data_IF_423329815973
#
_entry.id   IF_423329815973
#
_cell.length_a   1.000
_cell.length_b   1.000
_cell.length_c   1.000
_cell.angle_alpha   90.00
_cell.angle_beta   90.00
_cell.angle_gamma   90.00
#
_symmetry.space_group_name_H-M   'P 1'
#
loop_
_entity.id
_entity.type
_entity.pdbx_description
1 polymer ?
#
# COMPACT_ATOMS: atom_id res chain seq x y z
N UNK A 1 -12.43 28.84 -23.20
CA UNK A 1 -13.66 28.72 -22.34
C UNK A 1 -13.49 29.00 -20.74
N UNK A 2 -13.93 29.60 -20.52
CA UNK A 2 -13.56 30.25 -18.99
C UNK A 2 -14.03 28.46 -18.20
N UNK A 3 -13.42 28.16 -16.94
CA UNK A 3 -13.46 27.35 -16.06
C UNK A 3 -13.80 28.19 -14.77
N UNK A 4 -15.28 29.04 -14.99
CA UNK A 4 -15.93 29.68 -13.97
C UNK A 4 -16.42 28.55 -12.95
N UNK A 5 -15.57 28.93 -11.57
CA UNK A 5 -15.94 28.43 -10.47
C UNK A 5 -16.82 28.35 -9.91
N UNK A 6 -17.78 27.18 -9.72
CA UNK A 6 -18.70 26.64 -9.18
C UNK A 6 -17.99 25.46 -8.05
N UNK A 7 -16.93 26.27 -7.32
CA UNK A 7 -16.76 25.65 -6.23
C UNK A 7 -17.89 25.70 -5.21
N UNK A 8 -17.95 24.66 -4.99
CA UNK A 8 -19.23 23.76 -3.74
C UNK A 8 -18.63 25.23 -2.68
N UNK A 9 -19.25 25.68 -1.38
CA UNK A 9 -19.43 26.48 -0.67
C UNK A 9 -18.64 25.79 0.49
N UNK A 10 -17.76 26.15 1.34
CA UNK A 10 -16.77 25.45 2.38
C UNK A 10 -17.84 24.80 3.22
N UNK A 11 -19.42 25.34 3.81
CA UNK A 11 -19.80 24.23 4.34
C UNK A 11 -21.00 23.09 3.46
N UNK A 12 -21.34 23.08 2.25
CA UNK A 12 -21.85 22.30 1.68
C UNK A 12 -20.28 21.40 1.42
N UNK A 13 -19.38 21.67 0.61
CA UNK A 13 -18.02 20.47 0.80
C UNK A 13 -18.13 20.00 2.37
N UNK A 14 -18.52 20.63 3.53
CA UNK A 14 -17.19 19.75 4.84
C UNK A 14 -18.90 19.03 4.88
N UNK A 15 -20.37 19.54 4.42
CA UNK A 15 -21.49 18.57 4.91
C UNK A 15 -21.12 17.34 3.96
N UNK A 16 -21.11 17.58 2.11
CA UNK A 16 -20.63 16.28 1.90
C UNK A 16 -19.81 15.27 1.73
N UNK A 17 -18.32 15.80 2.38
CA UNK A 17 -17.34 15.35 3.03
C UNK A 17 -17.84 14.31 4.37
N UNK A 18 -18.40 14.72 5.04
CA UNK A 18 -18.90 13.98 6.45
C UNK A 18 -20.23 12.97 5.36
N UNK A 19 -21.17 13.03 5.16
CA UNK A 19 -21.99 12.41 4.18
C UNK A 19 -20.96 11.10 3.22
N UNK A 20 -20.34 11.34 2.83
CA UNK A 20 -19.10 10.02 1.87
C UNK A 20 -18.71 9.51 2.91
N UNK A 21 -17.69 10.15 4.35
CA UNK A 21 -17.27 9.66 5.34
C UNK A 21 -18.55 8.81 6.15
N UNK A 22 -19.31 9.27 6.43
CA UNK A 22 -20.26 8.48 7.15
C UNK A 22 -21.23 7.32 6.30
N UNK A 23 -20.74 7.29 4.92
CA UNK A 23 -20.99 6.17 3.97
C UNK A 23 -20.18 4.97 3.69
N UNK A 24 -18.83 5.42 4.10
CA UNK A 24 -17.59 4.23 4.06
C UNK A 24 -17.81 3.90 5.55
N UNK A 25 -18.59 4.01 6.63
CA UNK A 25 -18.18 3.62 8.46
C UNK A 25 -18.74 2.21 8.13
N UNK A 26 -17.94 1.44 8.79
CA UNK A 26 -18.25 -0.36 8.78
C UNK A 26 -17.86 -0.09 10.28
N UNK A 27 -18.96 -1.82 10.81
CA UNK A 27 -18.25 -2.15 12.08
C UNK A 27 -17.25 -3.02 12.12
N UNK A 28 -16.69 -3.65 12.92
CA UNK A 28 -15.75 -4.39 13.13
C UNK A 28 -15.89 -5.80 12.66
N UNK A 29 -17.29 -6.10 12.52
CA UNK A 29 -18.07 -7.75 11.96
C UNK A 29 -17.54 -7.18 10.62
N UNK A 30 -18.18 -5.98 9.75
CA UNK A 30 -18.48 -5.84 8.92
C UNK A 30 -16.83 -5.60 8.27
N UNK A 31 -16.24 -5.41 9.01
CA UNK A 31 -14.73 -5.29 8.22
C UNK A 31 -14.12 -6.76 8.17
N UNK A 32 -13.86 -7.57 9.07
CA UNK A 32 -13.74 -8.84 9.05
C UNK A 32 -14.04 -9.58 8.11
N UNK A 33 -15.99 -9.40 7.84
CA UNK A 33 -16.55 -10.01 6.76
C UNK A 33 -16.09 -9.67 5.40
N UNK A 34 -16.14 -8.35 5.00
CA UNK A 34 -15.19 -7.64 3.81
C UNK A 34 -14.07 -8.19 3.18
N UNK A 35 -13.35 -8.56 4.22
CA UNK A 35 -12.10 -9.06 3.91
C UNK A 35 -12.15 -10.57 3.39
N UNK A 36 -12.87 -11.08 4.25
CA UNK A 36 -12.94 -12.50 3.34
C UNK A 36 -13.65 -12.52 2.45
N UNK A 37 -15.01 -11.90 2.49
CA UNK A 37 -15.53 -11.57 1.15
C UNK A 37 -15.15 -11.25 -0.16
N UNK A 38 -13.84 -10.57 0.08
CA UNK A 38 -13.16 -9.69 -0.77
C UNK A 38 -11.62 -10.56 -1.23
N UNK A 39 -11.56 -11.97 -0.97
CA UNK A 39 -10.60 -12.55 -1.22
C UNK A 39 -10.58 -13.18 -2.74
N UNK A 40 -9.17 -12.81 -3.16
CA UNK A 40 -9.42 -13.36 -4.71
C UNK A 40 -8.68 -12.22 -5.27
N UNK A 41 -8.93 -10.72 -4.79
CA UNK A 41 -8.66 -9.34 -4.92
C UNK A 41 -9.22 -9.26 -6.52
N UNK A 42 -8.06 -9.18 -7.06
CA UNK A 42 -8.23 -8.65 -8.82
C UNK A 42 -9.36 -9.06 -9.01
N UNK A 43 -9.89 -10.92 -8.97
CA UNK A 43 -10.79 -11.77 -9.45
C UNK A 43 -11.52 -11.34 -8.94
N UNK A 44 -12.17 -11.10 -7.81
CA UNK A 44 -12.90 -10.29 -7.25
C UNK A 44 -13.76 -9.23 -7.38
N UNK A 45 -15.23 -9.15 -7.66
CA UNK A 45 -15.40 -7.94 -8.04
C UNK A 45 -16.46 -6.98 -6.68
N UNK A 46 -16.22 -7.64 -6.20
CA UNK A 46 -16.77 -6.89 -4.63
C UNK A 46 -15.37 -6.15 -3.89
N UNK A 47 -14.00 -7.16 -3.97
CA UNK A 47 -13.01 -6.34 -3.66
C UNK A 47 -12.56 -4.66 -4.74
N UNK A 48 -13.19 -4.69 -5.95
CA UNK A 48 -12.94 -3.85 -7.13
C UNK A 48 -14.23 -2.82 -6.54
N UNK A 49 -15.12 -2.96 -5.99
CA UNK A 49 -15.90 -2.04 -5.45
C UNK A 49 -16.05 -1.91 -4.72
N UNK A 50 -15.65 -2.29 -3.14
CA UNK A 50 -14.76 -1.86 -2.17
C UNK A 50 -13.87 -0.90 -2.36
N UNK A 51 -12.64 -1.17 -2.87
CA UNK A 51 -11.64 -1.13 -3.55
C UNK A 51 -11.62 0.41 -4.02
N UNK A 52 -12.74 0.81 -5.07
CA UNK A 52 -12.69 1.62 -5.82
C UNK A 52 -13.18 3.14 -5.02
N UNK A 53 -13.86 2.88 -3.31
CA UNK A 53 -14.18 4.04 -2.72
C UNK A 53 -13.45 4.01 -1.94
N UNK A 54 -11.84 3.32 -1.43
CA UNK A 54 -11.33 4.13 -0.72
C UNK A 54 -9.27 3.98 -1.16
N UNK A 55 -8.52 5.36 -0.62
CA UNK A 55 -7.44 5.16 -0.59
C UNK A 55 -6.62 3.87 -0.26
N UNK A 56 -6.29 3.18 -0.79
CA UNK A 56 -5.43 2.36 -0.94
C UNK A 56 -3.85 2.33 -0.33
N UNK A 57 -2.88 1.66 0.39
CA UNK A 57 -2.22 1.32 0.55
C UNK A 57 -0.51 1.40 -0.10
N UNK A 58 -1.06 0.73 -1.63
CA UNK A 58 -0.03 1.28 -2.58
C UNK A 58 0.03 2.65 -3.33
N UNK A 59 -0.75 3.45 -2.79
CA UNK A 59 -0.57 4.81 -3.03
C UNK A 59 -0.04 5.62 -1.94
N UNK A 60 0.75 4.99 -1.18
CA UNK A 60 1.29 5.50 0.33
C UNK A 60 2.29 6.47 0.04
N UNK A 61 3.34 5.88 -1.22
CA UNK A 61 4.33 6.16 -1.86
C UNK A 61 4.41 6.90 -2.19
N UNK A 62 3.48 7.53 -3.06
CA UNK A 62 2.83 8.56 -3.91
C UNK A 62 2.59 10.16 -3.38
N UNK A 63 1.65 9.92 -2.08
CA UNK A 63 1.05 10.25 -1.32
C UNK A 63 2.30 11.02 -0.11
N UNK A 64 3.14 10.31 0.56
CA UNK A 64 3.89 10.82 1.39
C UNK A 64 5.20 11.10 0.66
N UNK A 65 5.63 11.05 -0.25
CA UNK A 65 6.58 11.59 -0.93
C UNK A 65 6.32 12.76 -1.61
N UNK A 66 5.52 13.34 -1.86
CA UNK A 66 4.70 14.80 -2.42
C UNK A 66 5.69 16.08 -1.61
N UNK A 67 6.04 16.32 -3.05
CA UNK A 67 7.20 17.56 -2.88
C UNK A 67 6.09 19.03 -2.44
N UNK A 68 6.72 20.14 -2.43
CA UNK A 68 6.09 21.47 -2.15
C UNK A 68 5.77 21.86 -3.34
N UNK A 69 6.74 21.38 -4.51
CA UNK A 69 7.10 21.64 -6.32
C UNK A 69 5.43 20.58 -6.82
N UNK A 70 5.56 19.55 -5.86
CA UNK A 70 4.77 18.76 -6.82
C UNK A 70 3.34 19.35 -6.86
N UNK A 71 2.53 18.76 -7.78
CA UNK A 71 0.99 19.26 -8.16
C UNK A 71 -0.01 18.56 -7.12
N UNK A 72 -0.01 18.94 -6.39
CA UNK A 72 -1.73 18.23 -5.41
C UNK A 72 -2.62 17.39 -6.08
N UNK A 73 -3.05 19.00 -6.74
CA UNK A 73 -4.67 18.23 -7.54
C UNK A 73 -4.24 17.52 -8.41
N UNK A 74 -3.09 17.15 -8.95
CA UNK A 74 -2.80 16.18 -10.07
C UNK A 74 -2.33 15.09 -9.50
N UNK A 75 -2.19 15.24 -8.54
CA UNK A 75 -1.40 13.54 -7.66
C UNK A 75 -3.19 13.26 -7.32
N UNK A 76 -4.05 14.12 -6.72
CA UNK A 76 -5.62 13.70 -6.87
C UNK A 76 -6.36 12.90 -7.60
N UNK A 77 -5.94 13.76 -8.81
CA UNK A 77 -6.77 13.16 -10.22
C UNK A 77 -6.52 11.87 -10.33
N UNK A 78 -5.02 11.74 -10.18
CA UNK A 78 -4.28 10.16 -10.67
C UNK A 78 -5.00 9.34 -9.64
N UNK A 79 -5.38 9.38 -8.61
CA UNK A 79 -5.70 8.81 -7.68
C UNK A 79 -7.01 8.29 -7.87
N UNK A 80 -7.77 9.43 -8.21
CA UNK A 80 -9.44 9.20 -8.46
C UNK A 80 -9.81 8.30 -9.85
N UNK A 81 -8.86 8.99 -10.27
CA UNK A 81 -9.32 8.57 -12.31
C UNK A 81 -8.13 7.60 -12.80
N UNK A 82 -7.60 6.69 -11.88
CA UNK A 82 -6.45 6.05 -12.44
C UNK A 82 -7.01 4.59 -13.41
N UNK A 83 -6.42 4.82 -14.46
CA UNK A 83 -6.99 4.14 -16.06
C UNK A 83 -5.97 3.32 -16.05
N UNK A 84 -5.08 2.98 -15.00
CA UNK A 84 -3.80 2.17 -15.60
C UNK A 84 -3.86 0.66 -15.53
N UNK A 85 -4.15 0.21 -16.81
CA UNK A 85 -4.57 -1.44 -17.47
C UNK A 85 -3.33 -2.33 -16.90
N UNK A 86 -2.49 -1.74 -16.74
CA UNK A 86 -0.78 -2.76 -16.77
C UNK A 86 -0.35 -1.84 -17.45
N UNK A 87 1.44 -2.27 -17.37
CA UNK A 87 2.25 -2.43 -18.11
C UNK A 87 3.14 -3.74 -18.44
N UNK A 88 4.25 -3.97 -19.28
CA UNK A 88 4.82 -5.45 -19.03
C UNK A 88 5.10 -5.83 -17.64
N UNK A 89 5.80 -4.61 -16.48
CA UNK A 89 6.51 -4.85 -15.23
C UNK A 89 5.11 -5.34 -14.62
N UNK A 90 4.17 -4.95 -14.38
CA UNK A 90 3.07 -5.12 -13.75
C UNK A 90 2.03 -6.62 -14.02
N UNK A 91 2.48 -7.12 -15.52
CA UNK A 91 1.60 -8.39 -16.22
C UNK A 91 2.59 -9.51 -15.61
N UNK A 92 4.18 -9.46 -15.54
CA UNK A 92 5.34 -10.35 -15.14
C UNK A 92 5.09 -10.50 -13.94
N UNK A 93 4.80 -9.46 -12.93
CA UNK A 93 4.27 -9.55 -11.67
C UNK A 93 3.55 -10.26 -11.29
N UNK A 94 1.79 -9.98 -11.75
CA UNK A 94 0.98 -10.60 -12.02
C UNK A 94 0.89 -12.20 -11.91
N UNK A 95 1.40 -12.72 -13.29
CA UNK A 95 2.00 -13.89 -13.32
C UNK A 95 2.73 -14.70 -12.44
N UNK A 96 4.06 -14.23 -12.06
CA UNK A 96 4.65 -14.70 -11.06
C UNK A 96 4.45 -14.67 -9.46
N UNK A 97 3.55 -14.09 -8.95
CA UNK A 97 3.22 -13.96 -7.99
C UNK A 97 2.67 -15.09 -7.07
N UNK A 98 1.83 -16.00 -7.68
CA UNK A 98 1.45 -16.81 -7.56
C UNK A 98 2.93 -18.59 -7.16
N UNK A 99 3.71 -18.04 -7.96
CA UNK A 99 5.17 -19.21 -8.14
C UNK A 99 5.74 -18.57 -6.45
N UNK A 100 5.57 -17.16 -6.47
CA UNK A 100 6.55 -16.69 -5.29
C UNK A 100 6.28 -17.17 -3.90
N UNK A 101 4.82 -16.66 -4.03
CA UNK A 101 4.02 -16.84 -2.42
C UNK A 101 4.15 -18.44 -2.90
N UNK A 102 4.20 -19.71 -3.39
CA UNK A 102 4.43 -21.26 -2.85
C UNK A 102 5.86 -20.96 -2.60
N UNK A 103 6.69 -20.25 -3.83
CA UNK A 103 8.02 -20.39 -3.08
C UNK A 103 8.49 -20.14 -1.46
N UNK A 104 7.80 -18.93 -1.22
CA UNK A 104 8.19 -18.18 0.56
C UNK A 104 7.37 -19.58 1.18
N UNK A 105 6.28 -19.92 1.36
CA UNK A 105 5.54 -20.65 2.08
C UNK A 105 6.80 -21.64 2.37
N UNK A 106 6.94 -22.45 1.30
CA UNK A 106 7.93 -23.51 1.51
C UNK A 106 9.26 -22.97 1.95
N UNK A 107 9.52 -22.17 1.73
CA UNK A 107 11.27 -21.49 2.25
C UNK A 107 10.86 -20.99 4.00
N UNK A 108 9.40 -20.43 4.50
CA UNK A 108 9.04 -20.74 5.73
C UNK A 108 8.58 -21.46 6.59
N UNK A 109 8.50 -22.64 5.66
CA UNK A 109 7.42 -23.73 6.00
C UNK A 109 6.38 -23.41 6.77
N UNK A 110 5.64 -22.58 6.44
CA UNK A 110 4.67 -21.94 6.49
C UNK A 110 3.69 -21.68 5.70
N UNK A 111 2.29 -21.76 5.72
CA UNK A 111 1.14 -21.88 5.05
C UNK A 111 1.29 -19.73 4.78
N UNK A 112 0.85 -19.42 3.63
CA UNK A 112 0.19 -18.15 3.29
C UNK A 112 -0.82 -18.37 2.59
N UNK A 113 -1.93 -17.73 3.47
CA UNK A 113 -3.19 -17.47 2.81
C UNK A 113 -3.46 -16.50 2.04
N UNK A 114 -4.18 -16.26 0.86
CA UNK A 114 -4.92 -15.18 0.30
C UNK A 114 -5.59 -13.84 1.05
N UNK A 115 -5.41 -12.83 0.72
CA UNK A 115 -6.13 -12.51 1.67
C UNK A 115 -7.18 -11.20 0.85
N UNK A 116 -8.25 -10.61 1.52
CA UNK A 116 -8.99 -9.35 0.57
C UNK A 116 -8.83 -8.31 0.71
N UNK A 117 -9.87 -7.54 0.92
CA UNK A 117 -9.44 -6.23 1.55
C UNK A 117 -9.43 -5.36 3.00
N UNK A 118 -8.40 -5.21 3.59
CA UNK A 118 -8.33 -4.92 4.92
C UNK A 118 -8.97 -3.50 4.54
N UNK A 119 -10.00 -2.89 6.07
CA UNK A 119 -10.36 -1.54 6.65
C UNK A 119 -9.64 -1.19 7.33
N UNK A 120 -9.21 0.24 7.43
CA UNK A 120 -8.60 0.28 8.53
C UNK A 120 -9.90 0.56 9.71
N UNK A 121 -9.34 0.66 10.82
CA UNK A 121 -10.29 0.46 12.18
C UNK A 121 -11.10 1.85 12.32
N UNK A 122 -10.24 2.84 12.62
CA UNK A 122 -11.27 4.50 12.47
C UNK A 122 -10.79 5.08 11.11
N UNK A 123 -10.51 4.90 10.50
CA UNK A 123 -10.38 5.64 8.91
C UNK A 123 -10.88 4.78 7.88
N UNK A 124 -12.18 4.36 7.93
CA UNK A 124 -12.84 3.60 7.03
C UNK A 124 -12.50 3.80 5.50
N UNK A 125 -12.00 5.14 5.33
CA UNK A 125 -11.97 5.43 3.89
C UNK A 125 -10.08 5.27 3.19
N UNK A 126 -9.44 4.37 4.58
CA UNK A 126 -8.35 3.47 4.13
C UNK A 126 -8.21 2.15 4.14
N UNK A 127 -7.75 1.84 2.99
CA UNK A 127 -7.86 0.63 2.39
C UNK A 127 -6.58 -0.52 2.79
N UNK A 128 -6.31 -1.45 2.32
CA UNK A 128 -4.84 -2.19 1.88
C UNK A 128 -5.63 -3.85 1.89
N UNK A 129 -4.84 -4.48 0.59
CA UNK A 129 -4.85 -5.59 0.43
C UNK A 129 -3.13 -6.38 0.01
N UNK A 130 -2.62 -6.84 0.74
CA UNK A 130 -1.51 -7.39 1.28
C UNK A 130 -1.33 -8.72 0.26
N UNK A 131 -0.31 -9.31 -0.20
CA UNK A 131 -0.23 -10.51 -1.22
C UNK A 131 -0.55 -11.47 -0.63
N UNK A 132 -0.68 -11.75 0.80
CA UNK A 132 -1.05 -12.98 1.57
C UNK A 132 -0.85 -12.84 3.07
N UNK A 133 -1.63 -13.52 3.73
CA UNK A 133 -1.43 -14.00 5.37
C UNK A 133 -0.73 -14.85 5.81
N UNK A 134 0.19 -14.92 6.48
CA UNK A 134 1.07 -16.24 6.84
C UNK A 134 0.47 -16.79 8.30
N UNK A 135 0.15 -17.77 7.76
CA UNK A 135 -0.11 -18.21 9.43
C UNK A 135 1.24 -18.92 10.12
N UNK A 136 0.98 -17.67 11.50
CA UNK A 136 1.41 -17.68 12.57
C UNK A 136 0.58 -17.91 13.79
N UNK A 137 1.33 -18.36 14.76
CA UNK A 137 0.94 -18.79 16.43
C UNK A 137 0.28 -17.78 16.58
N UNK A 138 1.04 -16.49 16.48
CA UNK A 138 -0.13 -15.34 17.07
C UNK A 138 -0.46 -14.26 15.75
N UNK A 139 -0.21 -14.94 14.29
CA UNK A 139 -1.53 -14.72 13.54
C UNK A 139 -0.54 -13.22 12.99
N UNK A 140 0.33 -12.69 13.04
CA UNK A 140 0.37 -11.45 13.24
C UNK A 140 1.72 -10.83 11.81
N UNK A 141 1.58 -11.50 10.78
CA UNK A 141 2.28 -11.56 10.08
C UNK A 141 1.93 -11.66 8.32
N UNK A 142 1.68 -10.51 7.82
CA UNK A 142 1.57 -10.28 6.19
C UNK A 142 2.78 -10.75 5.54
N UNK A 143 2.90 -10.67 4.20
CA UNK A 143 3.27 -11.17 2.88
C UNK A 143 2.81 -9.77 1.75
N UNK A 144 4.51 -9.44 1.40
CA UNK A 144 4.09 -8.38 0.29
C UNK A 144 5.53 -8.64 -0.51
N UNK A 145 4.92 -9.21 -1.90
CA UNK A 145 5.63 -9.46 -3.19
C UNK A 145 5.80 -9.04 -4.16
N UNK A 146 7.39 -8.70 -4.31
CA UNK A 146 7.29 -7.83 -5.70
C UNK A 146 8.06 -8.98 -7.09
N UNK A 147 8.18 -9.16 -7.60
CA UNK A 147 8.51 -9.66 -9.05
C UNK A 147 9.11 -8.66 -9.98
N UNK A 148 10.30 -7.98 -9.52
CA UNK A 148 10.54 -7.14 -10.62
C UNK A 148 11.64 -8.14 -11.89
N UNK A 149 10.46 -7.81 -13.36
CA UNK A 149 11.56 -8.33 -14.43
C UNK A 149 12.42 -8.04 -15.03
N UNK A 150 12.48 -7.00 -14.66
CA UNK A 150 14.45 -5.71 -14.90
C UNK A 150 15.07 -6.66 -14.08
N UNK A 151 14.95 -7.63 -13.14
CA UNK A 151 16.13 -8.47 -12.98
C UNK A 151 15.79 -9.97 -12.81
N UNK A 152 14.76 -10.32 -13.85
CA UNK A 152 14.74 -11.66 -13.91
C UNK A 152 15.69 -12.77 -14.19
N UNK A 153 16.54 -12.51 -14.61
CA UNK A 153 17.75 -12.85 -14.62
C UNK A 153 19.05 -12.78 -14.31
N UNK A 154 18.98 -12.67 -13.03
CA UNK A 154 19.19 -12.34 -11.69
C UNK A 154 18.63 -13.09 -10.53
N UNK A 155 19.75 -13.45 -9.51
CA UNK A 155 19.33 -13.74 -8.38
C UNK A 155 18.64 -12.27 -7.75
N UNK A 156 18.10 -12.00 -6.42
CA UNK A 156 17.98 -10.87 -5.71
C UNK A 156 19.53 -10.47 -5.04
N UNK A 157 20.03 -11.55 -4.72
CA UNK A 157 21.88 -10.89 -4.58
C UNK A 157 22.19 -10.46 -5.52
N UNK A 158 23.11 -11.54 -6.38
CA UNK A 158 23.47 -10.26 -8.02
C UNK A 158 22.85 -9.31 -8.70
N UNK A 159 21.66 -9.09 -8.20
CA UNK A 159 21.02 -7.86 -8.69
C UNK A 159 21.29 -6.23 -7.89
N UNK A 160 21.24 -6.90 -6.45
CA UNK A 160 21.35 -5.52 -5.56
C UNK A 160 23.09 -5.38 -5.90
N UNK A 161 23.76 -5.97 -5.75
CA UNK A 161 25.34 -6.17 -6.19
C UNK A 161 25.88 -5.67 -7.63
N UNK A 162 25.15 -6.19 -8.62
CA UNK A 162 25.21 -5.05 -9.55
C UNK A 162 24.67 -3.97 -9.71
N UNK A 163 23.91 -3.53 -8.69
CA UNK A 163 22.80 -1.71 -8.82
C UNK A 163 21.54 -2.00 -9.16
N UNK A 164 21.39 -3.15 -9.37
CA UNK A 164 19.83 -2.89 -10.24
C UNK A 164 18.51 -3.07 -9.27
N UNK A 165 19.12 -3.33 -7.96
CA UNK A 165 18.01 -3.49 -7.04
C UNK A 165 18.04 -2.11 -5.71
N UNK A 166 17.61 -0.95 -6.66
CA UNK A 166 18.22 0.31 -6.09
C UNK A 166 17.24 0.58 -5.14
N UNK A 167 15.73 0.25 -4.53
CA UNK A 167 15.15 -0.02 -3.37
C UNK A 167 15.35 -1.00 -2.15
N UNK A 168 16.42 -1.63 -2.59
CA UNK A 168 17.04 -2.09 -0.83
C UNK A 168 18.06 -1.58 -0.72
N UNK A 169 18.87 -1.87 0.44
CA UNK A 169 19.97 -2.10 0.92
C UNK A 169 20.23 -2.65 2.10
N UNK A 170 21.77 -3.49 2.13
CA UNK A 170 21.89 -4.26 3.25
C UNK A 170 22.29 -3.40 4.77
N UNK A 171 21.98 -3.96 5.82
CA UNK A 171 21.67 -4.15 7.59
C UNK A 171 23.36 -4.73 7.47
N UNK A 172 23.70 -3.97 8.52
CA UNK A 172 24.93 -4.23 9.26
C UNK A 172 25.11 -5.72 9.49
N UNK A 173 23.83 -6.75 9.51
CA UNK A 173 24.14 -8.16 9.02
C UNK A 173 24.70 -8.86 7.98
N UNK A 174 24.59 -7.91 6.74
CA UNK A 174 24.73 -8.57 5.39
C UNK A 174 23.17 -8.98 4.78
N UNK A 175 22.00 -8.51 5.65
CA UNK A 175 20.80 -8.75 5.13
C UNK A 175 20.27 -7.81 3.98
N UNK A 176 19.65 -7.99 3.22
CA UNK A 176 18.91 -6.77 2.57
C UNK A 176 17.73 -6.37 3.29
N UNK A 177 17.73 -4.77 2.85
CA UNK A 177 16.25 -4.49 4.02
C UNK A 177 15.96 -3.57 3.04
N UNK A 178 14.36 -3.22 2.68
CA UNK A 178 13.76 -2.09 2.21
C UNK A 178 13.90 -1.03 2.45
N UNK A 179 14.73 -0.32 1.90
CA UNK A 179 14.84 0.77 1.76
C UNK A 179 13.56 1.96 2.69
N UNK A 180 13.64 2.51 3.90
CA UNK A 180 12.81 3.52 4.32
C UNK A 180 11.94 4.53 3.83
N UNK A 181 13.24 5.51 2.81
CA UNK A 181 12.54 6.41 2.00
C UNK A 181 11.87 5.47 0.76
N UNK A 182 11.77 4.56 0.22
CA UNK A 182 11.16 3.98 -0.71
C UNK A 182 9.79 3.97 -0.84
N UNK A 183 9.06 4.18 -2.33
CA UNK A 183 7.40 4.68 -1.82
C UNK A 183 6.90 3.47 -1.56
N UNK A 184 7.49 1.60 -1.28
CA UNK A 184 7.28 0.60 -1.26
C UNK A 184 7.40 0.65 0.33
N UNK A 185 8.18 1.18 0.98
CA UNK A 185 7.78 1.13 2.40
C UNK A 185 6.88 1.93 2.81
N UNK A 186 6.79 2.93 2.50
CA UNK A 186 5.08 3.69 2.89
C UNK A 186 3.84 2.92 2.79
N UNK A 187 3.78 1.78 1.22
CA UNK A 187 2.78 1.07 1.34
C UNK A 187 3.18 -0.22 2.76
N UNK A 188 4.10 -1.03 2.30
CA UNK A 188 4.28 -2.02 3.40
C UNK A 188 3.72 -1.53 4.76
N UNK A 189 4.32 -0.29 5.26
CA UNK A 189 3.75 0.36 6.88
C UNK A 189 2.40 0.57 6.27
N UNK A 190 1.80 0.64 5.56
CA UNK A 190 0.66 1.25 5.40
C UNK A 190 -0.60 0.29 4.98
N UNK A 191 -0.12 -1.11 4.98
CA UNK A 191 -0.83 -2.24 5.06
C UNK A 191 -0.51 -3.14 6.56
N UNK A 192 0.52 -2.56 7.08
CA UNK A 192 1.00 -3.09 8.47
C UNK A 192 -0.46 -2.44 9.27
N UNK A 193 -0.22 -0.28 9.44
CA UNK A 193 -1.21 -0.25 10.30
C UNK A 193 -3.09 -0.55 9.83
N UNK A 194 -3.27 -0.72 8.73
CA UNK A 194 -4.65 -1.27 8.49
C UNK A 194 -5.08 -2.12 8.80
N UNK A 195 -4.25 -3.36 8.87
CA UNK A 195 -4.73 -4.35 9.15
C UNK A 195 -4.61 -4.76 10.67
N UNK A 196 -3.93 -4.05 11.36
CA UNK A 196 -3.70 -3.86 12.61
C UNK A 196 -2.35 -5.06 12.69
N UNK A 197 -1.74 -5.66 12.03
CA UNK A 197 -0.74 -6.71 11.89
C UNK A 197 0.98 -6.17 12.12
N UNK A 198 1.76 -7.14 12.77
CA UNK A 198 3.00 -6.67 13.44
C UNK A 198 4.36 -6.42 11.89
N UNK A 199 4.02 -7.47 11.54
CA UNK A 199 5.33 -7.83 10.92
C UNK A 199 4.42 -8.08 9.24
N UNK A 200 5.68 -7.54 8.40
CA UNK A 200 5.48 -7.74 6.89
C UNK A 200 6.91 -8.50 6.12
N UNK A 201 6.58 -10.23 5.75
CA UNK A 201 7.53 -10.35 4.55
C UNK A 201 7.71 -9.80 3.38
N UNK A 202 8.58 -8.87 3.57
CA UNK A 202 8.27 -8.02 2.17
C UNK A 202 9.75 -9.26 1.00
N UNK A 203 8.80 -9.36 0.04
CA UNK A 203 9.79 -10.82 -0.68
C UNK A 203 10.26 -9.78 -1.92
N UNK A 204 11.81 -9.98 -2.69
CA UNK A 204 11.58 -9.66 -4.06
C UNK A 204 11.93 -11.57 -4.39
N UNK A 205 11.50 -11.49 -5.00
CA UNK A 205 11.13 -12.98 -6.06
C UNK A 205 11.78 -12.82 -7.68
N UNK A 206 12.72 -13.45 -8.01
CA UNK A 206 13.18 -14.23 -9.73
C UNK A 206 12.85 -15.22 -9.87
N UNK A 207 13.00 -15.91 -11.36
CA UNK A 207 12.81 -16.95 -11.62
C UNK A 207 14.34 -18.00 -10.96
N UNK A 208 15.69 -17.18 -10.91
CA UNK A 208 16.77 -17.34 -10.67
C UNK A 208 17.34 -18.32 -9.37
N UNK A 209 16.74 -17.69 -8.70
CA UNK A 209 16.59 -18.33 -7.00
C UNK A 209 16.48 -17.19 -6.02
N UNK A 210 17.26 -18.15 -4.57
CA UNK A 210 16.20 -17.98 -3.49
C UNK A 210 15.94 -16.52 -3.52
N UNK A 211 14.68 -16.80 -2.33
CA UNK A 211 13.60 -15.39 -1.88
C UNK A 211 14.62 -14.61 -0.82
N UNK A 212 14.44 -13.43 -1.20
CA UNK A 212 14.80 -12.67 0.00
C UNK A 212 13.70 -12.19 0.93
N UNK A 213 14.01 -12.14 1.97
CA UNK A 213 12.99 -11.94 2.96
C UNK A 213 13.50 -10.89 3.39
N UNK A 214 12.93 -9.37 3.95
CA UNK A 214 13.29 -8.67 4.95
C UNK A 214 12.04 -8.63 5.83
N UNK A 215 12.26 -8.83 7.29
CA UNK A 215 10.73 -8.79 8.41
C UNK A 215 10.51 -7.17 8.55
N UNK A 216 9.64 -6.80 8.13
CA UNK A 216 9.45 -5.23 8.40
C UNK A 216 8.54 -5.05 9.58
N UNK A 217 9.01 -4.41 10.84
CA UNK A 217 8.03 -4.54 11.75
C UNK A 217 7.15 -3.28 11.67
N UNK A 218 5.90 -3.14 12.22
CA UNK A 218 5.18 -1.84 12.26
C UNK A 218 5.56 -0.86 12.84
N UNK A 219 5.59 0.41 12.22
CA UNK A 219 5.69 1.58 13.05
C UNK A 219 4.65 2.11 13.11
N UNK A 220 4.48 3.10 14.72
CA UNK A 220 3.32 3.70 14.33
C UNK A 220 3.83 5.19 12.56
N UNK A 221 3.04 4.79 11.67
CA UNK A 221 2.75 6.07 10.84
C UNK A 221 2.23 7.36 11.58
N UNK A 222 3.24 8.27 11.83
CA UNK A 222 2.49 9.65 12.17
C UNK A 222 1.36 9.99 11.28
N UNK A 223 0.46 9.66 11.13
CA UNK A 223 -0.91 10.45 10.39
C UNK A 223 -1.48 11.86 11.40
N UNK A 224 -0.67 12.64 11.36
CA UNK A 224 -0.58 14.12 11.85
C UNK A 224 -2.46 14.46 11.78
N UNK A 225 -3.20 14.40 12.84
CA UNK A 225 -4.56 14.92 12.75
C UNK A 225 -4.06 16.70 12.67
N UNK A 226 -4.15 17.61 11.24
CA UNK A 226 -4.04 18.91 11.36
C UNK A 226 -5.26 19.11 11.45
N UNK A 227 -5.55 19.75 12.36
CA UNK A 227 -6.99 20.95 12.36
C UNK A 227 -6.72 21.89 10.96
N UNK A 228 -7.85 22.19 10.54
CA UNK A 228 -8.03 23.28 9.75
C UNK A 228 -7.61 24.50 9.44
N UNK A 229 -8.00 24.98 10.76
CA UNK A 229 -7.74 26.51 11.31
C UNK A 229 -6.46 27.10 11.35
N UNK A 230 -5.56 27.02 10.93
CA UNK A 230 -4.05 27.47 11.52
C UNK A 230 -3.79 28.22 9.70
N UNK A 231 -3.80 29.31 9.46
CA UNK A 231 -3.19 30.09 8.66
C UNK A 231 -1.58 29.72 8.59
N UNK A 232 -0.65 29.64 7.19
CA UNK A 232 -0.25 29.04 6.94
C UNK A 232 1.69 29.48 7.46
N UNK A 233 1.99 28.37 8.59
CA UNK A 233 3.42 28.59 8.84
C UNK A 233 4.24 27.82 8.16
N UNK A 234 4.51 27.85 7.67
CA UNK A 234 5.79 27.31 6.69
C UNK A 234 6.39 26.44 7.98
N UNK A 235 6.52 24.33 7.59
CA UNK A 235 7.34 23.91 8.37
C UNK A 235 7.63 22.66 7.43
N UNK A 236 8.63 22.17 7.48
CA UNK A 236 9.15 21.18 6.82
C UNK A 236 9.21 19.78 7.58
N UNK A 237 7.88 18.97 7.28
CA UNK A 237 7.40 17.72 7.14
C UNK A 237 6.33 17.55 7.76
N UNK A 238 5.08 17.65 7.29
CA UNK A 238 3.86 16.47 7.46
C UNK A 238 2.55 17.18 5.90
N UNK A 239 2.19 16.02 5.30
CA UNK A 239 1.48 16.01 4.85
C UNK A 239 0.53 14.25 4.17
N UNK A 240 -0.60 14.17 5.24
CA UNK A 240 -0.90 13.38 4.70
C UNK A 240 -2.47 13.30 4.70
N UNK A 241 -3.27 14.44 4.94
CA UNK A 241 -4.47 14.78 5.50
C UNK A 241 -4.87 16.05 3.99
N UNK A 242 -3.12 16.89 3.35
CA UNK A 242 -3.92 17.81 2.54
C UNK A 242 -4.24 17.08 1.03
N UNK A 243 -4.41 15.82 0.69
CA UNK A 243 -4.65 15.44 -0.49
C UNK A 243 -6.23 15.33 -0.51
N UNK A 244 -7.07 15.92 0.41
CA UNK A 244 -8.55 15.77 -0.34
C UNK A 244 -9.22 17.77 -0.26
N UNK A 245 -8.11 18.16 -0.57
CA UNK A 245 -8.72 19.60 -1.03
C UNK A 245 -7.80 20.27 -1.95
#
# INVERSE_FOLDING_TARGET
MNLESNDMSSDDFDRCKQIFLNNLAVTDEQRARIERDTVGQKNNDLWKQYKSQRLTASYFGRVCKLRSVDSRPKCVENILYDSFLGDRNTRYGINNEENARQQVGKTLGKQIHLSGLFIHKTLHYLGASPDGLVDEVDGDSILEITCPSSIQEYTPREAFENGKLKFMTENNEGQLVLKEEDKRYYQVQGELNISEKTYCYFVVWTPKGNIFVSRSKRRQLKLRKESIDDKPKFDKQNNILKCIK
#
